data_IF_261318360845
#
_entry.id   IF_261318360845
#
_cell.length_a   1.000
_cell.length_b   1.000
_cell.length_c   1.000
_cell.angle_alpha   90.00
_cell.angle_beta   90.00
_cell.angle_gamma   90.00
#
_symmetry.space_group_name_H-M   'P 1'
#
loop_
_entity.id
_entity.type
_entity.pdbx_description
1 polymer ?
#
# COMPACT_ATOMS: atom_id res chain seq x y z
N UNK A 1 24.48 -3.40 -11.20
CA UNK A 1 24.66 -3.53 -9.54
C UNK A 1 24.50 -5.26 -9.03
N UNK A 2 24.86 -5.09 -7.73
CA UNK A 2 24.53 -6.69 -7.56
C UNK A 2 22.96 -7.43 -7.54
N UNK A 3 21.83 -6.71 -7.51
CA UNK A 3 20.69 -7.24 -7.54
C UNK A 3 20.17 -7.27 -9.36
N UNK A 4 21.04 -7.02 -9.94
CA UNK A 4 20.67 -7.28 -12.05
C UNK A 4 21.42 -8.43 -11.91
N UNK A 5 23.02 -8.69 -11.56
CA UNK A 5 23.56 -9.97 -11.19
C UNK A 5 23.13 -11.05 -10.47
N UNK A 6 22.30 -11.05 -9.66
CA UNK A 6 21.56 -12.06 -9.16
C UNK A 6 20.24 -12.28 -9.26
N UNK A 7 19.71 -11.59 -10.16
CA UNK A 7 18.40 -11.57 -10.17
C UNK A 7 17.97 -13.03 -11.38
N UNK A 8 18.85 -13.03 -12.17
CA UNK A 8 18.41 -14.23 -12.99
C UNK A 8 19.08 -15.48 -12.91
N UNK A 9 19.67 -15.90 -11.64
CA UNK A 9 20.20 -16.90 -11.05
C UNK A 9 18.88 -16.98 -9.82
N UNK A 10 17.70 -16.29 -9.41
CA UNK A 10 17.09 -16.65 -8.14
C UNK A 10 15.96 -17.26 -9.44
N UNK A 11 15.10 -18.21 -8.47
CA UNK A 11 13.70 -18.51 -9.26
C UNK A 11 13.01 -17.49 -9.22
N UNK A 12 11.62 -17.59 -10.65
CA UNK A 12 11.19 -16.84 -11.02
C UNK A 12 9.45 -16.80 -9.44
N UNK A 13 9.20 -18.36 -9.13
CA UNK A 13 8.19 -18.46 -8.44
C UNK A 13 9.14 -19.51 -7.90
N UNK A 14 8.74 -19.66 -6.35
CA UNK A 14 8.58 -20.80 -5.79
C UNK A 14 6.96 -22.08 -6.09
N UNK A 15 6.78 -21.83 -6.66
CA UNK A 15 4.84 -21.84 -6.62
C UNK A 15 4.61 -23.67 -6.72
N UNK A 16 5.57 -24.65 -7.71
CA UNK A 16 5.89 -25.60 -7.47
C UNK A 16 5.80 -26.03 -6.02
N UNK A 17 6.40 -25.74 -5.33
CA UNK A 17 6.12 -25.73 -3.86
C UNK A 17 5.03 -24.80 -2.93
N UNK A 18 4.43 -24.06 -3.71
CA UNK A 18 3.60 -23.04 -2.89
C UNK A 18 2.43 -23.69 -2.93
N UNK A 19 2.03 -25.30 -2.91
CA UNK A 19 0.50 -25.27 -2.69
C UNK A 19 0.64 -25.38 -1.11
N UNK A 20 0.39 -24.21 -0.71
CA UNK A 20 0.63 -23.92 0.63
C UNK A 20 -0.59 -22.90 0.77
N UNK A 21 -1.58 -22.72 0.24
CA UNK A 21 -2.63 -21.57 -0.17
C UNK A 21 -3.24 -21.92 0.96
N UNK A 22 -3.68 -23.26 1.56
CA UNK A 22 -4.25 -23.40 2.74
C UNK A 22 -3.09 -24.00 4.26
N UNK A 23 -2.33 -23.08 4.22
CA UNK A 23 -1.94 -23.17 5.25
C UNK A 23 -0.56 -24.50 5.52
N UNK A 24 -0.21 -24.95 4.10
CA UNK A 24 0.38 -26.48 4.13
C UNK A 24 2.06 -25.88 4.43
N UNK A 25 2.66 -26.86 4.74
CA UNK A 25 4.53 -26.71 5.51
C UNK A 25 5.36 -26.75 4.12
N UNK A 26 4.94 -25.76 3.16
CA UNK A 26 5.97 -25.34 2.31
C UNK A 26 7.19 -24.34 2.76
N UNK A 27 8.45 -24.68 3.09
CA UNK A 27 9.51 -23.71 3.85
C UNK A 27 10.10 -23.29 3.15
N UNK A 28 10.48 -23.03 1.39
CA UNK A 28 10.61 -22.19 0.18
C UNK A 28 9.70 -21.06 0.56
N UNK A 29 8.35 -21.17 0.65
CA UNK A 29 7.38 -20.25 0.01
C UNK A 29 8.09 -18.75 1.08
N UNK A 30 7.72 -17.77 0.42
CA UNK A 30 8.08 -16.23 0.85
C UNK A 30 9.85 -15.95 0.70
N UNK A 31 10.29 -17.26 0.54
CA UNK A 31 11.77 -16.45 -0.08
C UNK A 31 12.20 -15.83 -1.58
N UNK A 32 13.40 -15.16 -1.68
CA UNK A 32 13.40 -14.27 -2.54
C UNK A 32 13.39 -14.66 -3.92
N UNK A 33 13.06 -14.28 -4.96
CA UNK A 33 12.33 -14.84 -6.29
C UNK A 33 13.08 -13.31 -7.04
N UNK A 34 13.56 -13.70 -8.28
CA UNK A 34 13.92 -12.98 -9.47
C UNK A 34 13.22 -11.41 -8.89
N UNK A 35 11.60 -11.54 -8.95
CA UNK A 35 10.94 -10.10 -8.55
C UNK A 35 11.48 -9.21 -7.79
N UNK A 36 11.57 -9.86 -6.46
CA UNK A 36 12.11 -9.49 -5.51
C UNK A 36 13.68 -8.58 -5.18
N UNK A 37 14.43 -9.01 -5.94
CA UNK A 37 15.47 -8.75 -6.59
C UNK A 37 15.67 -7.34 -7.67
N UNK A 38 14.77 -7.48 -8.85
CA UNK A 38 14.56 -6.18 -9.38
C UNK A 38 13.47 -5.23 -8.69
N UNK A 39 12.59 -5.68 -7.82
CA UNK A 39 11.47 -4.61 -6.95
C UNK A 39 12.76 -4.16 -6.08
N UNK A 40 13.79 -4.47 -5.35
CA UNK A 40 14.22 -3.98 -4.83
C UNK A 40 15.52 -3.29 -5.06
N UNK A 41 16.21 -3.35 -6.41
CA UNK A 41 16.84 -2.76 -7.55
C UNK A 41 15.85 -1.10 -7.51
N UNK A 42 14.38 -1.29 -8.23
CA UNK A 42 13.72 -0.53 -8.63
C UNK A 42 13.74 0.58 -7.23
N UNK A 43 13.26 0.05 -6.22
CA UNK A 43 12.58 1.58 -5.27
C UNK A 43 14.33 1.99 -4.83
N UNK A 44 15.49 1.17 -4.70
CA UNK A 44 16.69 1.88 -4.07
C UNK A 44 17.07 3.08 -5.28
N UNK A 45 16.57 2.69 -6.60
CA UNK A 45 16.78 3.70 -7.64
C UNK A 45 16.05 4.70 -7.63
N UNK A 46 14.38 4.99 -6.86
CA UNK A 46 14.05 6.12 -6.84
C UNK A 46 14.79 6.81 -5.99
N UNK A 47 15.16 5.91 -4.69
CA UNK A 47 15.30 6.53 -3.07
C UNK A 47 16.75 7.61 -3.91
N UNK A 48 17.74 6.62 -4.78
CA UNK A 48 18.97 7.63 -4.96
C UNK A 48 18.77 8.72 -6.24
N UNK A 49 17.68 8.68 -6.80
CA UNK A 49 17.31 9.77 -7.88
C UNK A 49 16.74 11.08 -6.93
N UNK A 50 16.44 11.15 -5.42
CA UNK A 50 15.36 11.81 -5.17
C UNK A 50 16.63 12.57 -4.49
N UNK A 51 16.28 14.28 -4.43
CA UNK A 51 17.15 15.25 -3.86
C UNK A 51 17.74 15.15 -2.66
N UNK A 52 17.43 14.22 -1.78
CA UNK A 52 17.86 13.68 -0.45
C UNK A 52 19.13 13.37 -0.70
N UNK A 53 19.04 12.11 -1.69
CA UNK A 53 20.17 11.48 -2.25
C UNK A 53 21.39 11.82 -2.93
N UNK A 54 20.99 12.32 -4.15
CA UNK A 54 21.23 12.81 -5.03
C UNK A 54 22.44 14.41 -4.81
N UNK A 55 21.59 15.05 -3.58
CA UNK A 55 21.93 16.36 -3.20
C UNK A 55 21.65 17.32 -4.59
N UNK A 56 20.62 16.76 -5.51
CA UNK A 56 20.48 17.71 -6.51
C UNK A 56 19.09 16.65 -7.17
N UNK A 57 18.95 17.67 -8.23
CA UNK A 57 18.32 17.41 -9.57
C UNK A 57 19.29 16.64 -10.43
N UNK A 58 19.31 15.33 -10.75
CA UNK A 58 19.61 14.73 -11.80
C UNK A 58 19.26 13.61 -12.86
N UNK A 59 18.86 14.54 -14.08
CA UNK A 59 17.71 13.54 -14.82
C UNK A 59 18.64 12.42 -14.81
N UNK A 60 19.69 12.00 -15.02
CA UNK A 60 20.08 10.74 -15.08
C UNK A 60 19.89 9.74 -14.64
N UNK A 61 19.80 10.22 -13.05
CA UNK A 61 19.38 9.32 -11.57
C UNK A 61 17.89 8.66 -11.82
N UNK A 62 16.61 10.32 -12.72
CA UNK A 62 15.23 10.09 -13.12
C UNK A 62 14.84 8.96 -14.13
N UNK A 63 15.58 8.92 -14.93
CA UNK A 63 15.78 7.82 -16.44
C UNK A 63 16.19 6.51 -16.12
N UNK A 64 17.49 6.48 -14.86
CA UNK A 64 17.59 5.02 -14.23
C UNK A 64 16.27 4.62 -13.43
N UNK A 65 16.23 5.16 -12.90
CA UNK A 65 14.86 5.05 -12.15
C UNK A 65 13.56 4.71 -12.23
N UNK A 66 13.35 5.10 -13.47
CA UNK A 66 11.97 4.73 -14.85
C UNK A 66 12.79 3.47 -15.24
N UNK A 67 13.74 3.05 -15.75
CA UNK A 67 14.09 2.29 -16.66
C UNK A 67 13.82 0.66 -15.32
N UNK A 68 14.65 0.94 -14.44
CA UNK A 68 14.51 0.40 -13.32
C UNK A 68 13.00 -0.15 -13.22
N UNK A 69 12.07 0.75 -12.48
CA UNK A 69 10.54 0.41 -11.98
C UNK A 69 9.59 -0.12 -13.32
N UNK A 70 9.96 0.35 -14.23
CA UNK A 70 9.27 -0.31 -15.71
C UNK A 70 9.76 -1.31 -15.78
N UNK A 71 11.05 -2.04 -15.85
CA UNK A 71 11.57 -3.31 -15.47
C UNK A 71 10.98 -4.64 -14.38
N UNK A 72 10.44 -3.36 -13.52
CA UNK A 72 9.43 -4.53 -12.88
C UNK A 72 8.07 -5.09 -13.31
N UNK A 73 7.00 -3.88 -13.58
CA UNK A 73 6.35 -3.81 -14.25
C UNK A 73 5.91 -4.74 -15.78
N UNK A 74 7.13 -4.95 -16.36
CA UNK A 74 7.24 -5.46 -17.72
C UNK A 74 7.36 -7.24 -16.95
N UNK A 75 8.06 -7.21 -15.54
CA UNK A 75 8.23 -8.48 -15.14
C UNK A 75 7.08 -9.14 -14.51
N UNK A 76 6.57 -8.02 -14.08
CA UNK A 76 4.98 -8.74 -13.41
C UNK A 76 3.89 -9.08 -14.47
N UNK A 77 4.24 -8.25 -15.36
CA UNK A 77 3.47 -8.53 -16.41
C UNK A 77 3.55 -9.87 -17.43
N UNK A 78 4.88 -10.39 -17.46
CA UNK A 78 5.65 -11.41 -18.21
C UNK A 78 4.86 -12.59 -17.32
N UNK A 79 4.92 -12.59 -16.14
CA UNK A 79 4.46 -13.75 -14.97
C UNK A 79 3.39 -13.52 -14.27
N UNK A 80 2.63 -12.51 -15.02
CA UNK A 80 0.74 -12.85 -14.37
C UNK A 80 0.59 -11.94 -13.51
N UNK A 81 1.32 -11.50 -12.64
CA UNK A 81 1.54 -10.45 -11.47
C UNK A 81 0.52 -8.96 -12.14
N UNK A 82 -0.40 -8.93 -11.09
CA UNK A 82 -1.28 -8.02 -12.19
C UNK A 82 -2.21 -7.42 -10.87
N UNK A 83 -2.63 -6.14 -10.91
CA UNK A 83 -2.94 -5.15 -9.78
C UNK A 83 -5.12 -6.12 -9.88
N UNK A 84 -4.41 -6.33 -8.60
CA UNK A 84 -6.26 -6.87 -8.13
C UNK A 84 -7.34 -6.07 -7.20
N UNK A 85 -7.65 -5.87 -6.67
CA UNK A 85 -8.57 -5.35 -5.92
C UNK A 85 -7.86 -4.73 -4.99
N UNK A 86 -7.84 -3.27 -4.43
CA UNK A 86 -7.14 -3.06 -3.20
C UNK A 86 -7.41 -3.31 -1.91
N UNK A 87 -8.79 -4.04 -1.61
CA UNK A 87 -9.18 -5.05 -0.36
C UNK A 87 -8.33 -6.28 -0.43
N UNK A 88 -7.79 -6.77 -1.57
CA UNK A 88 -7.02 -8.31 -1.39
C UNK A 88 -5.44 -7.66 -0.60
N UNK A 89 -5.20 -6.82 -1.16
CA UNK A 89 -3.52 -6.88 -0.45
C UNK A 89 -3.58 -6.77 1.10
N UNK A 90 -4.17 -6.89 1.97
CA UNK A 90 -4.12 -6.75 3.47
C UNK A 90 -5.20 -7.85 4.12
N UNK A 91 -6.20 -8.72 3.23
CA UNK A 91 -6.93 -9.37 3.61
C UNK A 91 -6.15 -10.60 4.37
N UNK A 92 -6.87 -11.70 4.88
CA UNK A 92 -6.39 -12.72 5.23
C UNK A 92 -6.12 -13.51 3.84
N UNK A 93 -4.81 -14.39 4.12
CA UNK A 93 -4.59 -14.85 2.99
C UNK A 93 -4.14 -14.04 1.95
N UNK A 94 -3.64 -12.93 1.86
CA UNK A 94 -3.04 -11.75 1.44
C UNK A 94 -1.93 -12.15 0.10
N UNK A 95 -1.27 -13.32 1.01
CA UNK A 95 -0.14 -13.81 -0.02
C UNK A 95 -0.28 -14.34 -1.86
N UNK A 96 -1.75 -14.51 -1.64
CA UNK A 96 -2.06 -14.81 -2.92
C UNK A 96 -2.47 -13.92 -3.60
N UNK A 97 -2.89 -12.34 -2.49
CA UNK A 97 -3.18 -11.64 -3.97
C UNK A 97 -2.29 -11.49 -5.29
N UNK A 98 -3.09 -11.34 -6.42
CA UNK A 98 -2.32 -11.33 -7.87
C UNK A 98 -1.46 -10.30 -7.82
N UNK A 99 -1.04 -8.74 -7.14
CA UNK A 99 -0.22 -8.52 -7.13
C UNK A 99 1.33 -8.26 -6.74
N UNK A 100 0.89 -9.40 -5.81
CA UNK A 100 2.45 -9.56 -4.74
C UNK A 100 3.44 -10.00 -5.11
N UNK A 101 4.52 -9.47 -5.10
CA UNK A 101 5.95 -9.57 -5.67
C UNK A 101 7.06 -9.94 -4.71
N UNK A 102 6.87 -9.58 -2.90
CA UNK A 102 7.13 -10.43 -1.69
C UNK A 102 6.67 -10.09 -0.89
N UNK A 103 6.03 -10.51 0.64
CA UNK A 103 5.39 -10.37 1.44
C UNK A 103 6.62 -11.12 2.29
N UNK A 104 6.47 -10.93 3.73
CA UNK A 104 6.97 -11.07 5.19
C UNK A 104 5.89 -12.32 5.58
N UNK A 105 5.85 -13.61 5.21
CA UNK A 105 4.90 -14.83 5.77
C UNK A 105 5.32 -14.72 7.27
N UNK A 106 3.53 -14.27 7.88
CA UNK A 106 3.32 -14.33 9.20
C UNK A 106 1.83 -15.67 9.58
N UNK A 107 2.37 -16.33 10.70
CA UNK A 107 1.84 -17.62 11.21
C UNK A 107 0.41 -16.43 11.79
N UNK A 108 -0.82 -17.66 12.08
CA UNK A 108 -2.21 -17.20 12.32
C UNK A 108 -1.70 -16.43 13.49
N UNK A 109 -2.62 -14.98 13.74
CA UNK A 109 -2.40 -14.09 15.21
C UNK A 109 -3.70 -13.42 15.27
N UNK A 110 -3.87 -12.98 16.59
CA UNK A 110 -4.41 -11.30 16.43
C UNK A 110 -3.69 -10.45 17.17
N UNK A 111 -2.71 -10.45 16.58
CA UNK A 111 -1.60 -9.68 17.46
C UNK A 111 -2.20 -7.92 16.80
N UNK A 112 -2.20 -8.07 15.51
CA UNK A 112 -2.55 -6.67 15.14
C UNK A 112 -3.75 -6.58 15.24
N UNK A 113 -5.31 -6.91 15.40
CA UNK A 113 -6.37 -6.48 16.22
C UNK A 113 -6.32 -6.10 17.84
N UNK A 114 -5.55 -7.06 18.57
CA UNK A 114 -5.11 -6.39 19.87
C UNK A 114 -4.85 -5.14 19.68
N UNK A 115 -3.71 -4.83 19.34
CA UNK A 115 -2.79 -3.75 18.83
C UNK A 115 -3.76 -2.36 18.49
N UNK A 116 -4.51 -2.97 17.61
CA UNK A 116 -4.91 -1.47 16.82
C UNK A 116 -6.69 -1.42 16.67
N UNK A 117 -7.35 -2.24 17.49
CA UNK A 117 -8.85 -2.24 17.68
C UNK A 117 -9.32 -1.25 18.30
N UNK A 118 -10.80 -0.26 17.66
CA UNK A 118 -11.12 0.56 18.56
C UNK A 118 -10.96 0.39 20.32
N UNK A 119 -10.95 1.29 20.74
CA UNK A 119 -11.22 1.33 22.40
C UNK A 119 -12.55 0.98 22.16
N UNK A 120 -12.66 0.50 23.40
CA UNK A 120 -14.47 0.12 24.02
C UNK A 120 -14.70 -1.70 23.68
N UNK A 121 -13.30 -1.85 22.99
CA UNK A 121 -13.48 -3.71 23.17
C UNK A 121 -12.52 -4.00 23.99
N UNK A 122 -13.02 -5.06 24.95
CA UNK A 122 -11.84 -5.85 25.94
C UNK A 122 -10.41 -5.95 25.08
N UNK A 123 -9.54 -5.90 25.88
CA UNK A 123 -8.40 -6.11 24.88
C UNK A 123 -7.60 -4.91 23.95
N UNK A 124 -8.52 -4.17 23.71
CA UNK A 124 -8.40 -3.01 22.23
C UNK A 124 -7.31 -1.92 22.98
N UNK A 125 -6.34 -1.84 21.98
CA UNK A 125 -5.16 -0.53 22.45
C UNK A 125 -5.07 0.76 21.50
N UNK A 126 -5.72 0.38 20.17
CA UNK A 126 -5.83 1.54 19.35
C UNK A 126 -4.98 2.00 18.56
N UNK A 127 -3.24 1.66 18.53
CA UNK A 127 -1.92 1.51 18.44
C UNK A 127 -1.57 2.59 17.28
N UNK A 128 -2.16 2.14 16.26
CA UNK A 128 -1.71 2.96 14.86
C UNK A 128 -2.96 4.00 14.27
N UNK A 129 -3.02 4.97 14.68
CA UNK A 129 -4.33 6.05 14.45
C UNK A 129 -4.20 6.62 13.30
N UNK A 130 -4.66 6.98 12.23
CA UNK A 130 -4.75 7.62 11.32
C UNK A 130 -4.92 9.11 11.14
N UNK A 131 -4.20 10.16 10.78
CA UNK A 131 -4.28 11.45 11.01
C UNK A 131 -4.87 12.13 9.85
N UNK A 132 -5.72 13.49 10.61
CA UNK A 132 -6.22 14.22 9.74
C UNK A 132 -5.49 14.41 8.26
N UNK A 133 -4.10 14.46 8.07
CA UNK A 133 -3.66 14.87 7.10
C UNK A 133 -4.11 13.58 5.94
N UNK A 134 -4.04 12.66 6.34
CA UNK A 134 -3.97 10.95 5.59
C UNK A 134 -5.59 11.26 5.30
N UNK A 135 -6.71 11.66 5.97
CA UNK A 135 -8.20 12.00 5.51
C UNK A 135 -8.44 12.74 4.77
N UNK A 136 -7.77 14.24 4.61
CA UNK A 136 -7.63 15.18 3.77
C UNK A 136 -7.27 14.50 2.47
N UNK A 137 -6.34 13.51 2.31
CA UNK A 137 -5.34 13.09 1.05
C UNK A 137 -6.84 12.17 0.57
N UNK A 138 -7.80 11.41 0.66
CA UNK A 138 -8.68 10.89 0.04
C UNK A 138 -9.29 12.34 -0.78
N UNK A 139 -9.14 11.79 -2.12
CA UNK A 139 -10.22 13.03 -3.43
C UNK A 139 -11.62 12.39 -2.92
N UNK A 140 -12.82 13.11 -3.37
CA UNK A 140 -13.75 12.58 -3.81
C UNK A 140 -14.07 12.81 -5.29
N UNK A 141 -14.83 11.42 -5.62
CA UNK A 141 -15.43 11.94 -7.38
C UNK A 141 -16.23 12.90 -7.59
N UNK A 142 -16.87 12.67 -8.89
CA UNK A 142 -17.56 13.93 -9.67
C UNK A 142 -18.63 14.21 -8.86
N UNK A 143 -19.39 13.07 -8.78
CA UNK A 143 -21.12 13.01 -7.96
C UNK A 143 -21.05 12.89 -6.51
N UNK A 144 -19.32 13.26 -5.86
CA UNK A 144 -19.42 13.96 -4.09
C UNK A 144 -19.00 12.63 -3.21
N UNK A 145 -18.76 11.46 -3.67
CA UNK A 145 -18.42 10.06 -3.14
C UNK A 145 -17.15 10.21 -3.44
N UNK A 146 -16.92 10.06 -1.81
CA UNK A 146 -15.43 9.72 -1.47
C UNK A 146 -14.59 8.77 -2.06
N UNK A 147 -13.33 8.64 -1.89
CA UNK A 147 -12.52 7.70 -2.77
C UNK A 147 -12.52 6.64 -1.41
N UNK A 148 -13.28 5.32 -2.52
CA UNK A 148 -13.73 3.77 -1.46
C UNK A 148 -12.35 3.59 -0.68
N UNK A 149 -10.99 3.68 -1.10
CA UNK A 149 -10.03 3.61 -0.53
C UNK A 149 -10.48 4.01 1.54
N UNK A 150 -11.16 4.98 1.45
CA UNK A 150 -11.34 5.77 2.53
C UNK A 150 -11.57 5.21 3.78
N UNK A 151 -12.69 4.25 3.29
CA UNK A 151 -13.56 3.83 3.82
C UNK A 151 -13.23 2.04 4.30
N UNK A 152 -12.10 1.92 3.34
CA UNK A 152 -11.28 0.53 3.33
C UNK A 152 -10.42 0.33 4.05
N UNK A 153 -9.84 1.51 4.81
CA UNK A 153 -8.44 2.00 5.22
C UNK A 153 -8.52 2.62 6.39
N UNK A 154 -9.15 3.46 7.37
CA UNK A 154 -10.01 4.14 7.81
C UNK A 154 -11.28 3.72 8.65
N UNK A 155 -11.36 3.90 9.70
CA UNK A 155 -13.08 3.68 10.35
C UNK A 155 -13.19 4.98 11.16
N UNK A 156 -14.24 5.70 10.99
CA UNK A 156 -14.54 6.86 11.85
C UNK A 156 -15.67 6.70 12.38
N UNK A 157 -16.48 8.04 13.57
CA UNK A 157 -17.16 7.86 14.04
C UNK A 157 -18.67 7.17 12.93
N UNK A 158 -19.56 6.52 13.58
CA UNK A 158 -20.76 6.34 12.97
C UNK A 158 -19.96 5.11 11.84
N UNK A 159 -18.92 5.01 11.95
CA UNK A 159 -19.30 3.47 11.37
C UNK A 159 -19.22 2.05 12.08
N UNK A 160 -19.95 1.17 11.31
CA UNK A 160 -20.04 -0.22 11.90
C UNK A 160 -19.14 -0.89 12.28
N UNK A 161 -18.45 -1.71 13.02
CA UNK A 161 -17.53 -2.34 13.51
C UNK A 161 -18.10 -3.57 14.35
N UNK A 162 -17.80 -4.87 13.37
CA UNK A 162 -18.52 -5.91 14.54
C UNK A 162 -17.50 -5.87 15.84
N UNK A 163 -18.29 -6.55 16.75
CA UNK A 163 -17.92 -6.91 18.19
C UNK A 163 -17.10 -5.78 18.94
N UNK A 164 -18.03 -4.93 18.39
CA UNK A 164 -17.70 -3.78 19.26
C UNK A 164 -19.21 -3.04 19.89
N UNK A 165 -18.80 -2.37 20.92
CA UNK A 165 -20.21 -2.06 21.88
C UNK A 165 -19.71 -0.41 22.40
N UNK A 166 -20.02 0.49 21.74
CA UNK A 166 -21.27 1.01 20.81
C UNK A 166 -21.13 0.30 19.30
N UNK A 167 -22.01 -0.40 18.96
CA UNK A 167 -21.95 -0.64 17.36
C UNK A 167 -23.19 0.73 16.83
N UNK A 168 -22.95 1.64 16.23
CA UNK A 168 -21.73 2.05 15.42
C UNK A 168 -20.59 2.61 16.40
N UNK A 169 -19.61 2.81 15.58
CA UNK A 169 -18.97 3.74 17.15
C UNK A 169 -18.86 4.57 17.31
N UNK A 170 -18.72 5.45 18.42
CA UNK A 170 -18.90 6.62 19.02
C UNK A 170 -17.02 7.41 19.39
N UNK A 171 -16.58 7.65 18.09
CA UNK A 171 -15.16 8.25 18.61
C UNK A 171 -15.45 9.97 18.52
N UNK A 172 -16.33 10.27 19.01
CA UNK A 172 -16.08 11.82 19.68
C UNK A 172 -15.95 11.66 21.24
N UNK A 173 -15.80 12.71 21.33
CA UNK A 173 -15.09 13.33 22.64
C UNK A 173 -16.21 13.08 23.67
N UNK A 174 -16.27 12.09 24.57
CA UNK A 174 -17.30 11.73 25.42
C UNK A 174 -18.01 10.29 24.76
N UNK A 175 -17.51 10.07 23.48
CA UNK A 175 -18.40 9.00 23.17
C UNK A 175 -17.76 7.85 23.29
N UNK A 176 -18.03 6.69 23.73
CA UNK A 176 -17.75 4.92 24.22
C UNK A 176 -16.48 4.41 23.80
N UNK A 177 -16.00 5.30 22.41
CA UNK A 177 -14.76 5.10 21.49
C UNK A 177 -13.74 6.22 21.39
N UNK A 178 -14.23 6.91 22.32
CA UNK A 178 -13.65 8.32 22.05
C UNK A 178 -12.73 8.45 23.67
N UNK A 179 -12.10 10.34 23.22
CA UNK A 179 -11.18 10.68 24.66
C UNK A 179 -12.37 10.59 25.53
N UNK A 180 -12.24 10.51 27.07
CA UNK A 180 -10.92 10.55 27.70
C UNK A 180 -10.84 9.05 28.00
N UNK A 181 -10.96 7.95 27.32
CA UNK A 181 -11.21 6.94 27.30
C UNK A 181 -9.63 6.73 27.58
N UNK A 182 -8.92 5.60 28.03
CA UNK A 182 -7.37 5.37 27.97
C UNK A 182 -7.06 4.76 26.71
N UNK A 183 -5.95 4.75 25.95
CA UNK A 183 -5.83 4.28 24.68
C UNK A 183 -6.72 4.83 23.47
N UNK A 184 -7.79 5.75 23.68
CA UNK A 184 -8.63 6.12 22.83
C UNK A 184 -8.15 6.86 21.52
N UNK A 185 -7.85 7.01 20.09
CA UNK A 185 -7.81 7.99 19.21
C UNK A 185 -7.62 9.22 19.65
N UNK A 186 -6.62 9.61 19.29
CA UNK A 186 -6.16 11.05 19.75
C UNK A 186 -6.69 11.86 18.39
N UNK A 187 -7.39 11.38 17.35
CA UNK A 187 -7.59 11.87 15.92
C UNK A 187 -9.21 11.72 16.11
N UNK A 188 -9.98 10.54 16.52
CA UNK A 188 -11.35 10.43 16.05
C UNK A 188 -11.04 9.50 15.16
N UNK A 189 -9.70 8.82 14.45
CA UNK A 189 -10.40 7.81 13.91
C UNK A 189 -9.36 6.60 14.01
N UNK A 190 -9.79 5.34 13.71
CA UNK A 190 -9.15 4.27 13.40
C UNK A 190 -8.56 3.48 12.06
N UNK A 191 -7.50 2.26 12.77
CA UNK A 191 -6.98 1.95 11.42
C UNK A 191 -8.26 0.44 11.23
N UNK A 192 -8.30 0.17 10.24
CA UNK A 192 -8.81 -0.70 9.42
C UNK A 192 -7.93 -1.33 8.38
N UNK A 193 -7.35 -0.83 7.89
CA UNK A 193 -6.38 -1.94 6.70
C UNK A 193 -5.56 -2.55 7.75
N UNK A 194 -5.34 -4.12 7.37
CA UNK A 194 -4.38 -4.91 7.83
C UNK A 194 -5.30 -5.72 9.10
N UNK A 195 -6.47 -5.39 9.20
CA UNK A 195 -7.10 -5.51 10.47
C UNK A 195 -8.53 -6.78 10.18
N UNK A 196 -8.99 -7.74 10.39
CA UNK A 196 -10.07 -8.55 10.52
C UNK A 196 -11.20 -8.03 11.71
N UNK A 197 -12.15 -7.38 10.96
CA UNK A 197 -12.63 -6.85 12.28
C UNK A 197 -13.76 -7.94 12.67
N UNK A 198 -13.88 -9.09 12.52
CA UNK A 198 -14.30 -10.34 12.78
C UNK A 198 -13.95 -11.23 13.78
N UNK A 199 -12.51 -10.33 13.91
CA UNK A 199 -11.61 -11.16 15.28
C UNK A 199 -12.31 -11.09 16.26
N UNK A 200 -12.48 -12.24 16.90
CA UNK A 200 -12.32 -11.98 18.55
C UNK A 200 -11.56 -11.67 19.83
N UNK A 201 -11.20 -10.48 19.98
CA UNK A 201 -9.64 -10.53 20.84
C UNK A 201 -10.19 -10.53 22.46
N UNK A 202 -11.63 -10.58 22.51
CA UNK A 202 -12.05 -10.78 23.89
C UNK A 202 -11.78 -12.16 24.54
N UNK A 203 -11.41 -13.30 23.51
CA UNK A 203 -11.70 -14.76 24.14
C UNK A 203 -9.63 -14.45 24.68
N UNK A 204 -9.65 -15.32 26.10
CA UNK A 204 -8.66 -15.15 26.68
C UNK A 204 -7.37 -16.22 25.53
N UNK A 205 -8.09 -17.39 25.03
CA UNK A 205 -7.05 -18.41 24.46
C UNK A 205 -6.51 -17.33 22.99
N UNK A 206 -6.09 -16.32 22.49
CA UNK A 206 -6.04 -15.90 21.19
C UNK A 206 -6.66 -16.45 19.85
N UNK A 207 -7.97 -17.15 20.17
CA UNK A 207 -8.16 -18.22 19.60
C UNK A 207 -9.06 -17.42 18.15
N UNK A 208 -8.92 -17.47 17.19
CA UNK A 208 -9.60 -17.19 15.94
C UNK A 208 -8.67 -16.19 15.00
N UNK A 209 -6.84 -16.10 15.64
CA UNK A 209 -6.55 -14.90 14.80
C UNK A 209 -6.63 -15.35 13.90
N UNK A 210 -6.03 -14.59 12.91
CA UNK A 210 -5.85 -14.46 10.87
C UNK A 210 -4.61 -14.61 10.46
N UNK A 211 -4.13 -14.84 9.29
CA UNK A 211 -3.07 -14.73 9.02
C UNK A 211 -2.82 -13.45 7.69
N UNK A 212 -1.97 -12.23 8.11
CA UNK A 212 -1.97 -11.68 7.82
C UNK A 212 -0.62 -11.64 7.15
N UNK A 213 -0.09 -11.23 6.05
CA UNK A 213 1.26 -11.85 5.96
C UNK A 213 1.35 -10.11 5.36
N UNK A 214 2.89 -9.24 6.10
CA UNK A 214 3.06 -8.10 5.68
C UNK A 214 3.60 -8.46 4.49
N UNK A 215 3.13 -6.58 3.42
CA UNK A 215 3.58 -6.79 2.12
C UNK A 215 5.09 -5.89 2.10
N UNK A 216 5.56 -6.03 1.39
CA UNK A 216 7.50 -5.52 1.57
C UNK A 216 7.32 -5.03 0.08
N UNK A 217 6.63 -6.06 -1.05
CA UNK A 217 6.84 -5.03 -2.49
C UNK A 217 5.58 -5.83 -3.18
N UNK A 218 4.89 -4.65 -3.92
CA UNK A 218 3.56 -5.23 -4.62
C UNK A 218 3.35 -4.15 -5.81
N UNK A 219 3.19 -4.15 -6.98
CA UNK A 219 3.00 -3.96 -8.06
C UNK A 219 2.52 -2.69 -8.61
N UNK A 220 1.92 -2.17 -7.20
CA UNK A 220 1.03 -0.81 -7.25
C UNK A 220 1.96 0.16 -6.66
N UNK A 221 3.06 -0.21 -5.89
CA UNK A 221 4.31 1.04 -5.36
C UNK A 221 4.34 1.13 -6.93
N UNK A 222 5.26 0.09 -7.54
CA UNK A 222 5.97 0.01 -8.83
C UNK A 222 5.03 0.80 -9.82
N UNK A 223 4.31 1.00 -10.03
CA UNK A 223 3.51 2.00 -10.73
C UNK A 223 3.69 3.26 -10.58
N UNK A 224 3.35 3.56 -9.20
CA UNK A 224 3.77 4.65 -8.65
C UNK A 224 5.23 5.85 -8.46
N UNK A 225 6.19 4.62 -8.09
CA UNK A 225 7.39 4.56 -8.60
C UNK A 225 8.08 5.33 -9.86
N UNK A 226 7.00 4.43 -11.17
CA UNK A 226 7.58 4.58 -12.37
C UNK A 226 6.69 6.26 -12.63
N UNK A 227 5.67 6.57 -12.31
CA UNK A 227 5.13 7.53 -12.31
C UNK A 227 5.86 8.87 -11.76
N UNK A 228 6.29 8.77 -10.63
CA UNK A 228 7.60 9.64 -10.11
C UNK A 228 8.70 9.95 -10.92
N UNK A 229 8.94 8.33 -11.32
CA UNK A 229 10.56 8.75 -12.13
C UNK A 229 10.45 9.13 -13.63
N UNK A 230 9.45 9.20 -14.13
CA UNK A 230 8.86 9.28 -15.98
C UNK A 230 8.47 10.75 -15.42
N UNK A 231 7.89 11.44 -15.05
CA UNK A 231 7.56 12.83 -14.26
C UNK A 231 8.84 13.45 -14.27
N UNK A 232 9.36 13.34 -13.43
CA UNK A 232 10.75 13.96 -13.30
C UNK A 232 11.88 13.87 -14.14
N UNK A 233 11.89 12.80 -15.06
CA UNK A 233 13.05 11.86 -16.47
C UNK A 233 11.91 13.82 -17.66
N UNK A 234 11.39 13.01 -17.71
CA UNK A 234 10.50 14.07 -19.23
C UNK A 234 10.06 15.11 -18.57
N UNK A 235 9.91 15.70 -17.69
CA UNK A 235 9.27 16.81 -17.04
C UNK A 235 8.24 17.57 -17.65
N UNK A 236 7.07 16.17 -18.00
CA UNK A 236 5.43 16.48 -17.91
C UNK A 236 5.05 15.36 -17.66
N UNK A 237 3.78 15.37 -16.91
CA UNK A 237 2.92 14.31 -16.22
C UNK A 237 2.84 13.17 -17.63
N UNK A 238 1.65 14.10 -18.51
CA UNK A 238 1.85 13.44 -20.09
C UNK A 238 2.73 12.96 -21.21
N UNK A 239 4.08 13.41 -20.69
CA UNK A 239 4.84 13.31 -21.63
C UNK A 239 5.60 11.67 -21.75
N UNK A 240 5.64 11.06 -23.29
CA UNK A 240 6.10 9.89 -23.74
C UNK A 240 7.22 10.01 -24.80
N UNK A 241 8.23 8.93 -24.68
CA UNK A 241 9.13 9.20 -25.94
C UNK A 241 9.23 7.66 -26.30
N UNK A 242 10.46 7.44 -27.13
CA UNK A 242 10.82 6.48 -27.80
C UNK A 242 11.39 4.88 -27.04
N UNK A 243 11.37 5.17 -25.40
CA UNK A 243 11.26 4.20 -24.89
C UNK A 243 10.85 3.96 -24.05
N UNK A 244 9.64 5.03 -23.39
CA UNK A 244 8.88 5.57 -22.09
C UNK A 244 7.44 5.21 -22.95
N UNK A 245 6.61 5.05 -23.17
CA UNK A 245 5.72 4.81 -23.58
C UNK A 245 3.76 5.02 -22.86
N UNK A 246 4.28 4.72 -21.75
CA UNK A 246 3.56 4.62 -20.51
C UNK A 246 3.71 6.51 -20.07
N UNK A 247 2.60 7.59 -19.92
CA UNK A 247 3.11 8.41 -19.05
C UNK A 247 2.81 8.42 -17.36
N UNK A 248 3.67 9.14 -16.93
CA UNK A 248 3.08 8.99 -15.92
C UNK A 248 1.83 9.07 -15.02
N UNK A 249 0.70 10.01 -15.81
CA UNK A 249 -0.69 9.97 -15.62
C UNK A 249 -1.46 8.69 -15.49
N UNK A 250 -0.97 7.80 -16.92
CA UNK A 250 -1.39 6.66 -17.27
C UNK A 250 -0.65 5.70 -16.38
N UNK A 251 0.23 5.82 -15.69
CA UNK A 251 0.68 4.94 -14.52
C UNK A 251 -0.08 4.64 -13.77
N UNK A 252 -0.15 6.13 -12.68
CA UNK A 252 -1.20 6.39 -11.61
C UNK A 252 -2.74 5.82 -12.01
N UNK A 253 -3.08 6.03 -13.19
CA UNK A 253 -4.18 5.55 -13.64
C UNK A 253 -4.56 4.19 -13.72
N UNK A 254 -3.48 3.01 -13.97
CA UNK A 254 -3.87 1.83 -13.77
C UNK A 254 -4.03 1.59 -12.06
N UNK A 255 -3.84 2.00 -10.90
CA UNK A 255 -3.75 1.76 -9.73
C UNK A 255 -5.16 2.78 -9.33
N UNK A 256 -5.23 3.90 -9.92
CA UNK A 256 -6.85 4.63 -9.71
C UNK A 256 -8.26 3.74 -10.24
N UNK A 257 -8.08 2.86 -11.66
CA UNK A 257 -8.96 2.31 -12.18
C UNK A 257 -9.10 0.71 -11.48
N UNK A 258 -8.64 0.35 -10.47
CA UNK A 258 -9.01 -0.94 -10.00
C UNK A 258 -10.40 -1.12 -9.59
N UNK A 259 -10.86 -2.19 -9.82
CA UNK A 259 -12.32 -2.56 -9.67
C UNK A 259 -13.15 -2.24 -8.63
N UNK A 260 -12.20 -2.00 -7.60
CA UNK A 260 -12.70 -1.72 -5.95
C UNK A 260 -12.81 -0.19 -5.77
N UNK A 261 -12.07 0.80 -6.97
CA UNK A 261 -11.59 2.02 -6.15
C UNK A 261 -12.13 3.00 -7.57
N UNK A 262 -11.91 2.62 -8.75
CA UNK A 262 -12.57 3.02 -9.63
C UNK A 262 -12.57 5.23 -9.62
N UNK A 263 -11.25 6.05 -9.60
CA UNK A 263 -11.11 7.01 -9.31
C UNK A 263 -11.12 7.69 -10.31
N UNK A 264 -11.34 9.17 -10.27
CA UNK A 264 -11.35 9.58 -11.59
C UNK A 264 -10.16 9.59 -12.26
N UNK A 265 -9.90 9.69 -13.44
CA UNK A 265 -8.11 9.50 -14.30
C UNK A 265 -7.94 11.18 -13.92
N UNK A 266 -6.47 10.69 -14.11
CA UNK A 266 -5.05 11.89 -14.02
C UNK A 266 -5.35 12.48 -15.38
N UNK A 267 -5.67 13.97 -15.91
CA UNK A 267 -5.96 13.60 -17.34
C UNK A 267 -3.78 14.21 -17.68
N UNK A 268 -3.91 13.51 -19.24
CA UNK A 268 -2.14 14.21 -19.82
C UNK A 268 -2.12 15.40 -19.77
N UNK A 269 -3.15 16.30 -19.84
CA UNK A 269 -2.99 18.04 -19.84
C UNK A 269 -2.73 18.70 -18.24
N UNK A 270 -2.69 17.60 -17.31
CA UNK A 270 -2.68 18.23 -16.06
C UNK A 270 -1.34 19.08 -16.04
N UNK A 271 -1.47 20.22 -15.17
CA UNK A 271 -0.54 21.29 -14.79
C UNK A 271 0.47 20.47 -13.78
N UNK A 272 1.70 21.06 -13.78
CA UNK A 272 2.81 20.19 -13.44
C UNK A 272 2.69 20.35 -11.60
N UNK A 273 2.26 21.41 -11.27
CA UNK A 273 1.90 21.52 -9.97
C UNK A 273 0.99 21.27 -9.63
N UNK A 274 -0.50 20.61 -10.04
CA UNK A 274 -1.30 19.88 -9.66
C UNK A 274 -1.17 18.64 -9.59
N UNK A 275 -0.99 17.93 -10.91
CA UNK A 275 0.26 16.54 -10.86
C UNK A 275 0.88 16.69 -9.44
N UNK A 276 2.32 17.65 -8.79
CA UNK A 276 3.37 17.06 -8.06
C UNK A 276 2.41 16.91 -6.70
N UNK A 277 0.87 17.61 -6.69
CA UNK A 277 0.56 18.04 -5.29
C UNK A 277 -0.29 16.38 -5.24
N UNK A 278 -1.33 16.47 -6.56
CA UNK A 278 -2.18 15.35 -6.88
C UNK A 278 -1.55 13.82 -6.17
N UNK A 279 -0.57 13.85 -7.02
CA UNK A 279 0.60 12.19 -6.84
C UNK A 279 1.31 12.24 -5.50
N UNK A 280 1.50 13.41 -4.84
CA UNK A 280 1.85 12.94 -3.06
C UNK A 280 0.71 12.65 -2.73
N UNK A 281 -0.72 13.30 -3.17
CA UNK A 281 -1.71 12.32 -2.09
C UNK A 281 -2.32 10.92 -2.34
N UNK A 282 -1.91 10.62 -4.04
CA UNK A 282 -2.49 9.61 -4.44
C UNK A 282 -1.81 8.52 -4.04
N UNK A 283 -0.23 8.53 -3.60
CA UNK A 283 0.70 7.79 -3.19
C UNK A 283 0.64 7.56 -1.63
N UNK A 284 0.38 8.73 -0.50
CA UNK A 284 -0.19 8.61 0.76
C UNK A 284 -1.30 7.66 0.81
N UNK A 285 -2.56 7.77 -0.20
CA UNK A 285 -3.90 7.15 0.60
C UNK A 285 -3.73 5.64 -0.40
N UNK A 286 -2.67 5.31 -1.40
CA UNK A 286 -2.39 4.41 -2.13
C UNK A 286 -1.68 3.08 -1.32
N UNK A 287 -0.56 3.98 -0.57
CA UNK A 287 0.62 3.44 0.50
C UNK A 287 0.38 3.25 1.68
N UNK A 288 -1.42 3.80 2.09
CA UNK A 288 -1.14 4.00 3.09
C UNK A 288 -0.79 2.61 4.52
N UNK A 289 -0.20 3.26 5.54
CA UNK A 289 0.12 2.44 6.36
C UNK A 289 0.93 1.26 6.07
N UNK A 290 1.93 1.38 4.96
CA UNK A 290 2.80 0.15 4.39
C UNK A 290 4.41 1.19 4.44
N UNK A 291 4.42 1.94 5.40
CA UNK A 291 5.89 2.62 5.92
C UNK A 291 6.32 2.76 4.90
N UNK A 292 5.95 3.81 3.70
CA UNK A 292 6.35 4.60 2.51
C UNK A 292 6.66 5.90 3.31
N UNK A 293 5.67 6.53 3.77
CA UNK A 293 5.15 8.37 3.96
C UNK A 293 6.23 8.47 4.95
N UNK A 294 7.29 7.61 5.47
CA UNK A 294 8.27 8.55 6.53
C UNK A 294 9.20 8.57 5.62
N UNK A 295 9.47 7.79 4.59
CA UNK A 295 10.78 7.82 3.12
C UNK A 295 10.06 9.18 2.41
N UNK A 296 9.15 9.07 1.90
CA UNK A 296 8.64 9.78 1.00
C UNK A 296 9.10 11.82 1.41
N UNK A 297 8.05 11.89 2.73
CA UNK A 297 8.64 13.07 2.90
C UNK A 297 9.71 13.76 3.41
N UNK A 298 10.62 12.85 3.41
CA UNK A 298 12.10 13.05 3.37
C UNK A 298 12.96 13.21 2.34
N UNK A 299 12.29 12.64 1.72
CA UNK A 299 13.34 12.25 -0.18
C UNK A 299 12.97 13.32 -1.30
N UNK A 300 11.00 13.74 -1.04
CA UNK A 300 11.26 14.90 -1.67
C UNK A 300 11.86 16.05 -1.23
#
# INVERSE_FOLDING_TARGET
SECEEVAPELPVSYSALDNDAAGGSNPEAGRVTQGTALALKARAALYRASKLFSGGEDRNLWREAAVANKAVIDYCTANGIRLGKYTDIWGTDNYQASEMIFVRRIGDTSSPEYTNFPVGMENASSGNCPTQTLVDAYESKDNGDKDPRFGMTIACNGDKWPNTNPNPLETFIGGKNGLPLPYATPTGYYLKKYLDASTDISAESGSGGKRHNWVIFRLGEFYLNYAEAIYRYLGAAGATDNEFRMSACAAINKVRQRSDVQMPDFPDNISDTEFWERYKKERMVELAFEQHRFWDVRRW
#
